data_IF_926600358407
#
_entry.id   IF_926600358407
#
_cell.length_a   1.000
_cell.length_b   1.000
_cell.length_c   1.000
_cell.angle_alpha   90.00
_cell.angle_beta   90.00
_cell.angle_gamma   90.00
#
_symmetry.space_group_name_H-M   'P 1'
#
loop_
_entity.id
_entity.type
_entity.pdbx_description
1 polymer ?
#
# COMPACT_ATOMS: atom_id res chain seq x y z
N UNK A 1 49.80 36.00 -16.17
CA UNK A 1 49.34 35.84 -16.96
C UNK A 1 49.12 33.64 -16.96
N UNK A 2 49.97 33.47 -16.36
CA UNK A 2 49.95 32.05 -15.74
C UNK A 2 48.95 30.76 -15.17
N UNK A 3 48.90 32.00 -14.49
CA UNK A 3 48.41 31.65 -12.90
C UNK A 3 46.70 31.58 -12.75
N UNK A 4 46.27 32.47 -14.10
CA UNK A 4 44.50 32.44 -14.50
C UNK A 4 43.97 31.38 -15.08
N UNK A 5 44.95 30.71 -15.88
CA UNK A 5 44.81 29.36 -16.50
C UNK A 5 44.26 28.24 -16.47
N UNK A 6 45.04 28.45 -14.70
CA UNK A 6 44.78 26.86 -13.78
C UNK A 6 43.72 26.96 -13.30
N UNK A 7 43.12 28.15 -13.01
CA UNK A 7 42.03 28.16 -11.99
C UNK A 7 40.14 28.13 -13.43
N UNK A 8 40.53 28.43 -14.39
CA UNK A 8 39.40 28.06 -15.46
C UNK A 8 39.00 26.59 -15.27
N UNK A 9 39.51 26.05 -14.96
CA UNK A 9 38.70 24.20 -15.20
C UNK A 9 38.25 24.02 -13.81
N UNK A 10 38.85 24.64 -12.57
CA UNK A 10 38.21 24.28 -11.40
C UNK A 10 36.77 25.58 -10.87
N UNK A 11 36.56 26.62 -12.14
CA UNK A 11 35.88 27.49 -12.09
C UNK A 11 34.72 26.52 -12.45
N UNK A 12 34.96 26.07 -14.41
CA UNK A 12 34.35 25.41 -14.57
C UNK A 12 33.37 24.15 -14.34
N UNK A 13 34.24 23.28 -13.64
CA UNK A 13 33.43 22.22 -12.51
C UNK A 13 32.68 22.49 -11.24
N UNK A 14 33.07 23.68 -10.79
CA UNK A 14 32.42 24.50 -10.01
C UNK A 14 31.14 25.12 -10.08
N UNK A 15 30.96 25.43 -11.29
CA UNK A 15 29.76 25.99 -11.94
C UNK A 15 28.49 24.39 -12.61
N UNK A 16 29.47 23.54 -13.31
CA UNK A 16 28.70 22.27 -13.44
C UNK A 16 27.78 21.30 -12.54
N UNK A 17 28.98 21.73 -11.22
CA UNK A 17 28.33 21.09 -9.93
C UNK A 17 27.33 21.74 -9.70
N UNK A 18 26.94 22.93 -9.16
CA UNK A 18 26.43 23.85 -8.81
C UNK A 18 24.67 23.66 -9.90
N UNK A 19 25.31 23.88 -11.08
CA UNK A 19 24.10 23.37 -12.29
C UNK A 19 23.18 21.72 -12.17
N UNK A 20 23.99 20.69 -11.88
CA UNK A 20 23.19 19.45 -11.42
C UNK A 20 22.47 19.62 -9.84
N UNK A 21 22.98 20.80 -8.94
CA UNK A 21 21.78 20.72 -7.91
C UNK A 21 20.43 21.72 -7.91
N UNK A 22 20.25 22.20 -9.64
CA UNK A 22 19.31 23.09 -9.70
C UNK A 22 18.34 22.12 -10.02
N UNK A 23 18.67 21.15 -10.30
CA UNK A 23 17.70 20.43 -11.39
C UNK A 23 16.69 19.51 -11.06
N UNK A 24 16.28 19.64 -9.79
CA UNK A 24 15.41 18.99 -9.04
C UNK A 24 13.95 19.78 -8.89
N UNK A 25 13.08 19.99 -9.00
CA UNK A 25 11.56 20.07 -8.97
C UNK A 25 11.40 20.43 -7.54
N UNK A 26 11.42 21.58 -7.29
CA UNK A 26 10.87 22.18 -6.04
C UNK A 26 9.79 21.68 -5.11
N UNK A 27 9.98 21.03 -3.89
CA UNK A 27 9.28 20.24 -2.94
C UNK A 27 7.69 21.41 -2.63
N UNK A 28 6.66 20.54 -2.20
CA UNK A 28 5.77 21.79 -2.29
C UNK A 28 5.65 22.86 -0.98
N UNK A 29 5.01 23.17 -1.23
CA UNK A 29 4.83 24.56 -0.20
C UNK A 29 4.07 23.95 1.16
N UNK A 30 4.59 24.15 2.66
CA UNK A 30 3.94 23.59 3.48
C UNK A 30 2.56 23.87 3.62
N UNK A 31 1.15 23.56 3.71
CA UNK A 31 0.06 23.98 3.47
C UNK A 31 -0.35 24.85 4.90
N UNK A 32 -1.13 25.89 5.22
CA UNK A 32 -1.39 26.65 6.70
C UNK A 32 -2.22 25.78 7.13
N UNK A 33 -3.23 24.65 6.83
CA UNK A 33 -4.15 24.09 7.21
C UNK A 33 -4.15 22.25 7.37
N UNK A 34 -2.71 21.74 7.22
CA UNK A 34 -2.68 20.46 7.64
C UNK A 34 -3.35 19.82 6.28
N UNK A 35 -3.96 20.63 5.43
CA UNK A 35 -4.32 19.67 4.21
C UNK A 35 -3.74 20.34 3.03
N UNK A 36 -2.66 19.96 2.14
CA UNK A 36 -2.55 20.37 0.58
C UNK A 36 -3.71 19.75 -0.28
N UNK A 37 -4.15 20.04 -0.92
CA UNK A 37 -4.65 19.34 -2.40
C UNK A 37 -4.87 20.31 -3.71
N UNK A 38 -3.45 19.57 -4.40
CA UNK A 38 -3.53 20.44 -5.46
C UNK A 38 -4.19 19.32 -6.86
N UNK A 39 -4.54 18.28 -6.90
CA UNK A 39 -5.31 17.70 -7.55
C UNK A 39 -6.73 17.41 -7.50
N UNK A 40 -7.15 18.53 -6.38
CA UNK A 40 -8.91 18.84 -6.30
C UNK A 40 -9.47 17.88 -6.59
N UNK A 41 -9.05 16.50 -4.86
CA UNK A 41 -10.07 15.73 -4.96
C UNK A 41 -10.74 16.15 -3.73
N UNK A 42 -11.07 17.20 -3.12
CA UNK A 42 -11.55 17.79 -2.11
C UNK A 42 -12.87 18.93 -2.39
N UNK A 43 -13.87 18.76 -2.34
CA UNK A 43 -14.68 19.98 -2.14
C UNK A 43 -14.01 21.12 -1.15
N UNK A 44 -14.50 22.64 -1.26
CA UNK A 44 -13.92 23.57 -0.54
C UNK A 44 -14.33 22.81 1.43
N UNK A 45 -15.59 22.55 1.22
CA UNK A 45 -16.11 22.29 2.52
C UNK A 45 -15.44 20.94 2.92
N UNK A 46 -15.15 20.04 2.22
CA UNK A 46 -14.46 18.46 3.16
C UNK A 46 -13.38 19.24 3.23
N UNK A 47 -12.52 19.74 2.10
CA UNK A 47 -11.20 20.11 2.80
C UNK A 47 -11.27 20.90 4.21
N UNK A 48 -11.96 22.03 4.09
CA UNK A 48 -11.74 22.72 5.79
C UNK A 48 -12.66 22.05 6.95
N UNK A 49 -13.64 20.41 6.44
CA UNK A 49 -13.68 20.02 7.18
C UNK A 49 -12.78 18.80 8.19
N UNK A 50 -11.96 18.41 7.43
CA UNK A 50 -10.56 17.53 7.31
C UNK A 50 -9.44 18.44 7.95
N UNK A 51 -9.68 19.42 7.58
CA UNK A 51 -8.13 20.64 8.46
C UNK A 51 -8.57 20.93 10.02
N UNK A 52 -10.35 21.05 9.52
CA UNK A 52 -10.80 21.37 11.58
C UNK A 52 -10.10 19.66 11.85
N UNK A 53 -10.80 18.84 11.97
CA UNK A 53 -10.46 17.71 11.94
C UNK A 53 -9.20 17.19 12.49
N UNK A 54 -8.30 17.35 11.85
CA UNK A 54 -6.73 17.73 11.83
C UNK A 54 -6.32 18.22 12.83
N UNK A 55 -6.62 19.28 13.11
CA UNK A 55 -6.31 20.60 13.91
C UNK A 55 -6.74 20.09 15.81
N UNK A 56 -7.83 19.63 15.23
CA UNK A 56 -9.18 19.42 16.49
C UNK A 56 -8.15 17.93 17.46
N UNK A 57 -7.38 17.40 16.22
CA UNK A 57 -6.39 15.71 16.82
C UNK A 57 -5.49 16.25 17.74
N UNK A 58 -4.61 16.97 16.34
CA UNK A 58 -3.30 17.94 17.28
C UNK A 58 -3.65 18.24 18.60
N UNK A 59 -5.01 19.38 18.91
CA UNK A 59 -4.85 19.94 20.15
C UNK A 59 -5.18 18.91 21.06
N UNK A 60 -5.74 17.81 21.24
CA UNK A 60 -5.85 16.59 22.30
C UNK A 60 -4.64 15.66 21.93
N UNK A 61 -4.15 15.56 21.22
CA UNK A 61 -3.24 14.32 21.58
C UNK A 61 -1.89 15.17 21.22
N UNK A 62 -1.35 16.03 21.09
CA UNK A 62 -0.29 16.65 20.54
C UNK A 62 0.15 16.14 18.90
N UNK A 63 0.13 14.63 18.76
CA UNK A 63 0.17 14.15 17.22
C UNK A 63 -0.10 15.35 16.45
N UNK A 64 0.87 15.28 15.23
CA UNK A 64 0.53 15.90 13.66
C UNK A 64 -0.32 14.69 12.35
N UNK A 65 -1.02 14.86 12.26
CA UNK A 65 -1.27 14.05 11.08
C UNK A 65 -1.72 15.20 9.92
N UNK A 66 -1.07 14.88 8.95
CA UNK A 66 -1.18 16.18 7.62
C UNK A 66 -1.34 15.27 6.13
N UNK A 67 -2.26 16.19 5.06
CA UNK A 67 -2.50 14.95 3.92
C UNK A 67 -1.87 16.23 2.68
N UNK A 68 -1.56 15.21 2.13
CA UNK A 68 -0.67 15.74 0.93
C UNK A 68 -1.14 15.34 -0.29
N UNK A 69 -2.18 15.64 -0.98
CA UNK A 69 -2.48 15.28 -2.31
C UNK A 69 -2.09 15.87 -3.78
N UNK A 70 -1.40 15.15 -4.56
CA UNK A 70 -0.85 16.03 -5.59
C UNK A 70 -1.32 14.92 -6.68
N UNK A 71 -1.30 15.86 -8.02
CA UNK A 71 -1.85 14.75 -9.48
C UNK A 71 -0.68 13.89 -9.32
N UNK A 72 0.60 13.84 -9.38
CA UNK A 72 1.43 12.71 -9.86
C UNK A 72 3.21 13.24 -8.68
N UNK A 73 3.64 12.05 -8.63
CA UNK A 73 5.08 12.47 -8.21
C UNK A 73 5.85 13.02 -8.97
N UNK A 74 6.68 14.15 -9.02
CA UNK A 74 7.57 14.78 -9.89
C UNK A 74 8.17 13.75 -10.63
N UNK A 75 8.70 14.14 -11.83
CA UNK A 75 9.56 12.34 -12.41
C UNK A 75 10.84 12.49 -12.05
N UNK A 76 11.64 13.72 -11.39
CA UNK A 76 12.88 13.22 -10.93
C UNK A 76 13.11 12.93 -9.49
N UNK A 77 11.68 12.09 -8.77
CA UNK A 77 11.88 11.84 -7.74
C UNK A 77 11.59 10.47 -7.83
N UNK A 78 11.43 9.56 -6.65
CA UNK A 78 11.37 7.89 -6.18
C UNK A 78 10.13 8.51 -4.94
N UNK A 79 9.26 7.71 -4.71
CA UNK A 79 7.64 8.24 -3.86
C UNK A 79 8.68 8.14 -2.84
N UNK A 80 9.20 7.31 -2.54
CA UNK A 80 10.19 7.72 -1.30
C UNK A 80 10.58 8.62 -0.74
N UNK A 81 12.02 9.00 -1.71
CA UNK A 81 12.59 10.29 -1.22
C UNK A 81 11.97 11.70 -1.20
N UNK A 82 11.08 11.50 -2.22
CA UNK A 82 10.02 12.73 -2.28
C UNK A 82 9.25 12.68 -0.89
N UNK A 83 8.51 11.92 -0.91
CA UNK A 83 7.81 11.91 0.55
C UNK A 83 8.25 12.24 1.69
N UNK A 84 9.18 11.39 1.86
CA UNK A 84 10.17 11.46 3.15
C UNK A 84 11.12 12.93 3.12
N UNK A 85 11.24 13.89 1.98
CA UNK A 85 12.06 15.14 2.35
C UNK A 85 10.73 16.05 2.35
N UNK A 86 9.14 16.03 1.54
CA UNK A 86 8.37 17.10 1.58
C UNK A 86 8.16 16.27 3.02
N UNK A 87 8.04 15.56 3.89
CA UNK A 87 7.88 15.51 5.33
C UNK A 87 8.72 16.16 5.93
N UNK A 88 9.86 16.08 6.01
CA UNK A 88 10.94 16.91 6.76
C UNK A 88 10.85 18.06 6.44
N UNK A 89 10.72 18.41 5.20
CA UNK A 89 10.93 20.58 5.01
C UNK A 89 9.70 20.84 5.78
N UNK A 90 8.46 20.29 5.50
CA UNK A 90 7.26 20.57 6.52
C UNK A 90 7.28 21.11 7.79
N UNK A 91 8.38 20.02 8.40
CA UNK A 91 8.84 19.63 9.87
C UNK A 91 7.61 19.33 10.44
N UNK A 92 7.10 18.09 10.03
CA UNK A 92 5.62 17.35 10.60
C UNK A 92 6.12 17.02 11.83
N UNK A 93 5.17 17.03 12.78
CA UNK A 93 5.47 16.40 13.96
C UNK A 93 6.10 17.36 14.79
N UNK A 94 6.75 17.24 16.35
CA UNK A 94 7.19 18.06 17.40
C UNK A 94 8.45 18.06 17.54
N UNK A 95 9.58 18.70 16.86
CA UNK A 95 11.27 17.89 17.17
C UNK A 95 11.70 17.42 18.36
N UNK A 96 10.88 17.44 19.55
CA UNK A 96 10.99 16.95 20.79
C UNK A 96 10.79 15.34 20.82
N UNK A 97 9.50 15.12 20.25
CA UNK A 97 8.77 13.91 20.03
C UNK A 97 8.72 13.38 18.76
N UNK A 98 8.90 13.65 17.53
CA UNK A 98 8.93 13.15 16.15
C UNK A 98 7.99 12.57 15.79
N UNK A 99 6.68 12.80 16.62
CA UNK A 99 5.32 12.14 16.44
C UNK A 99 4.18 12.77 15.53
N UNK A 100 4.79 12.98 14.01
CA UNK A 100 4.29 13.52 12.99
C UNK A 100 3.90 12.34 11.95
N UNK A 101 2.46 12.01 10.74
CA UNK A 101 2.36 11.28 10.31
C UNK A 101 1.69 12.04 9.09
N UNK A 102 2.43 11.89 7.85
CA UNK A 102 2.00 12.68 6.19
C UNK A 102 1.38 11.44 5.33
N UNK A 103 -0.07 11.50 5.20
CA UNK A 103 -0.56 10.51 3.99
C UNK A 103 -0.30 11.76 2.63
N UNK A 104 0.46 11.18 1.97
CA UNK A 104 0.59 11.15 0.43
C UNK A 104 -0.38 10.47 -0.54
N UNK A 105 -0.98 11.43 -1.29
CA UNK A 105 -1.91 10.47 -2.40
C UNK A 105 -1.78 10.90 -3.70
N UNK A 106 -1.61 10.37 -4.41
CA UNK A 106 -1.15 10.77 -5.88
C UNK A 106 -1.65 10.03 -7.11
N UNK A 107 -3.34 10.74 -7.30
CA UNK A 107 -4.28 10.13 -8.00
C UNK A 107 -3.76 9.37 -9.85
N UNK A 108 -3.03 10.43 -10.20
CA UNK A 108 -2.74 10.32 -11.81
C UNK A 108 -1.48 8.94 -11.43
N UNK A 109 -0.46 8.77 -10.76
CA UNK A 109 0.38 7.49 -10.24
C UNK A 109 -0.35 6.64 -9.68
N UNK A 110 -1.84 6.46 -9.57
CA UNK A 110 -2.18 5.65 -8.60
C UNK A 110 -1.63 5.13 -6.93
N UNK A 111 -1.00 5.98 -6.61
CA UNK A 111 -0.14 5.75 -5.77
C UNK A 111 -0.37 6.17 -4.28
N UNK A 112 -0.41 6.09 -3.27
CA UNK A 112 -0.09 6.58 -2.01
C UNK A 112 0.82 5.82 -0.94
N UNK A 113 0.83 6.76 -0.20
CA UNK A 113 2.04 6.61 1.23
C UNK A 113 1.46 7.11 2.40
N UNK A 114 2.21 6.67 2.85
CA UNK A 114 2.18 7.22 4.77
C UNK A 114 3.78 7.00 4.89
N UNK A 115 4.18 8.43 5.77
CA UNK A 115 5.08 8.52 6.58
C UNK A 115 4.88 8.42 7.95
N UNK A 116 5.51 8.00 8.50
CA UNK A 116 5.62 7.99 9.81
C UNK A 116 6.81 8.50 10.60
N UNK A 117 6.61 9.89 11.25
CA UNK A 117 7.59 10.14 12.46
C UNK A 117 8.26 8.89 13.46
N UNK A 118 9.75 8.72 13.76
CA UNK A 118 9.85 8.60 14.92
C UNK A 118 9.43 7.76 16.68
N UNK A 119 8.63 8.85 16.45
CA UNK A 119 8.20 8.99 18.07
C UNK A 119 6.43 8.02 17.65
N UNK A 120 5.91 7.92 16.59
CA UNK A 120 5.02 7.49 16.44
C UNK A 120 5.39 5.62 15.68
N UNK A 121 6.30 5.38 15.66
CA UNK A 121 6.78 3.97 15.15
C UNK A 121 6.17 2.66 15.74
N UNK A 122 6.11 3.02 17.01
CA UNK A 122 5.90 2.10 18.48
C UNK A 122 4.48 2.07 18.03
N UNK A 123 3.44 2.55 17.49
CA UNK A 123 1.91 3.01 17.53
C UNK A 123 1.48 2.84 15.93
N UNK A 124 2.37 3.06 15.17
CA UNK A 124 2.11 3.10 13.53
C UNK A 124 3.09 2.26 13.10
N UNK A 125 3.56 1.46 13.02
CA UNK A 125 4.74 0.51 12.43
C UNK A 125 4.30 0.14 11.00
N UNK A 126 5.57 0.55 9.89
CA UNK A 126 5.08 0.31 8.50
C UNK A 126 4.04 -1.57 8.09
N UNK A 127 4.14 -2.25 9.60
CA UNK A 127 3.25 -3.02 8.94
C UNK A 127 1.57 -2.60 9.12
N UNK A 128 1.65 -2.09 9.75
CA UNK A 128 0.40 -1.49 10.51
C UNK A 128 0.18 -0.09 9.23
N UNK A 129 0.99 0.74 8.72
CA UNK A 129 0.41 1.62 7.73
C UNK A 129 0.17 0.81 6.41
N UNK A 130 0.84 0.00 6.43
CA UNK A 130 0.61 -0.95 4.78
C UNK A 130 -0.83 -1.52 4.97
N UNK A 131 -1.54 -1.96 6.22
CA UNK A 131 -3.01 -2.52 6.54
C UNK A 131 -4.01 -1.29 6.40
N UNK A 132 -3.44 -0.22 6.98
CA UNK A 132 -4.36 0.92 6.68
C UNK A 132 -4.76 1.24 5.05
N UNK A 133 -3.40 1.36 4.39
CA UNK A 133 -3.65 1.43 3.00
C UNK A 133 -4.46 0.61 1.85
N UNK A 134 -4.05 -0.73 2.48
CA UNK A 134 -4.74 -1.82 2.24
C UNK A 134 -6.36 -1.63 2.18
N UNK A 135 -7.37 -1.68 3.60
CA UNK A 135 -8.23 -2.21 4.27
C UNK A 135 -9.09 -0.91 4.01
N UNK A 136 -8.45 0.23 4.27
CA UNK A 136 -8.64 1.64 4.79
C UNK A 136 -9.37 2.48 3.51
N UNK A 137 -8.02 2.36 2.79
CA UNK A 137 -7.60 3.61 1.65
C UNK A 137 -8.10 2.96 0.39
N UNK A 138 -6.97 1.79 0.11
CA UNK A 138 -7.16 1.39 -0.99
C UNK A 138 -8.36 1.06 -2.08
N UNK A 139 -9.59 0.39 -1.19
CA UNK A 139 -10.80 -0.32 -1.66
C UNK A 139 -11.89 0.81 -2.20
N UNK A 140 -11.36 2.23 -1.35
CA UNK A 140 -12.33 3.54 -2.17
C UNK A 140 -11.79 3.74 -2.85
N UNK A 141 -10.81 4.12 -3.48
CA UNK A 141 -9.96 4.64 -4.42
C UNK A 141 -9.78 3.71 -5.94
N UNK A 142 -10.42 2.27 -5.35
CA UNK A 142 -10.62 1.44 -6.80
C UNK A 142 -12.21 1.86 -7.12
N UNK A 143 -12.85 1.92 -5.85
CA UNK A 143 -14.54 2.24 -6.10
C UNK A 143 -15.31 3.91 -6.13
N UNK A 144 -13.84 4.19 -6.88
CA UNK A 144 -13.87 6.00 -7.11
C UNK A 144 -13.70 7.05 -6.52
N UNK A 145 -13.99 6.81 -5.09
CA UNK A 145 -14.61 7.35 -3.98
C UNK A 145 -12.90 7.63 -2.97
N UNK A 146 -12.49 8.91 -3.93
CA UNK A 146 -10.95 9.79 -3.18
C UNK A 146 -11.26 10.08 -2.13
N UNK A 147 -11.88 11.25 -2.19
CA UNK A 147 -12.19 11.95 -1.12
C UNK A 147 -12.57 11.33 0.48
N UNK A 148 -13.41 9.85 0.33
CA UNK A 148 -13.86 9.02 1.37
C UNK A 148 -12.64 8.03 2.15
N UNK A 149 -12.07 8.05 0.58
CA UNK A 149 -11.10 6.77 0.99
C UNK A 149 -9.63 7.52 1.74
N UNK A 150 -9.47 8.87 1.43
CA UNK A 150 -8.24 9.95 2.83
C UNK A 150 -9.67 9.77 3.76
N UNK A 151 -10.26 10.36 3.87
CA UNK A 151 -10.93 10.54 5.08
C UNK A 151 -11.23 9.37 6.14
N UNK A 152 -11.26 7.91 5.55
CA UNK A 152 -10.90 6.96 6.44
C UNK A 152 -9.57 6.78 6.99
N UNK A 153 -8.76 6.63 5.59
CA UNK A 153 -7.28 6.82 5.94
C UNK A 153 -6.45 7.63 7.64
N UNK A 154 -7.11 8.86 7.04
CA UNK A 154 -7.21 9.66 8.20
C UNK A 154 -7.48 9.24 9.72
N UNK A 155 -8.63 9.00 9.55
CA UNK A 155 -9.54 8.30 10.75
C UNK A 155 -8.40 7.08 11.29
N UNK A 156 -8.02 6.36 10.63
CA UNK A 156 -7.76 5.03 10.69
C UNK A 156 -6.14 5.14 11.58
N UNK A 157 -5.23 6.57 10.68
CA UNK A 157 -3.97 6.96 11.14
C UNK A 157 -4.36 7.21 12.28
N UNK A 158 -5.25 8.41 13.27
CA UNK A 158 -5.70 8.90 14.37
C UNK A 158 -5.99 7.89 15.39
N UNK A 159 -6.51 7.04 15.27
CA UNK A 159 -6.91 5.91 15.74
C UNK A 159 -5.55 4.85 16.11
N UNK A 160 -4.80 4.53 15.34
CA UNK A 160 -3.31 3.98 15.23
C UNK A 160 -3.07 4.65 15.75
N UNK A 161 -2.74 5.71 15.96
CA UNK A 161 -1.37 7.06 16.60
C UNK A 161 -1.58 6.67 18.23
N UNK A 162 -3.23 6.56 18.34
CA UNK A 162 -3.66 6.59 20.01
C UNK A 162 -3.59 5.24 20.33
N UNK A 163 -3.11 4.05 19.46
CA UNK A 163 -3.08 2.63 20.00
C UNK A 163 -4.50 2.26 20.50
N UNK A 164 -5.21 2.99 19.54
CA UNK A 164 -6.89 2.29 19.35
C UNK A 164 -7.30 1.70 18.17
N UNK A 165 -6.44 1.10 17.34
CA UNK A 165 -6.52 0.90 15.66
C UNK A 165 -7.01 -0.65 15.86
N UNK A 166 -8.24 -0.86 15.71
CA UNK A 166 -8.29 -2.67 15.72
C UNK A 166 -8.45 -2.59 14.15
N UNK A 167 -7.79 -3.38 14.01
CA UNK A 167 -7.86 -4.00 12.35
C UNK A 167 -9.24 -4.86 11.97
N UNK A 168 -9.44 -4.72 10.63
CA UNK A 168 -9.78 -5.84 9.78
C UNK A 168 -9.63 -7.31 9.99
N UNK A 169 -8.73 -7.69 10.92
CA UNK A 169 -8.80 -8.95 11.41
C UNK A 169 -7.93 -9.70 9.98
N UNK A 170 -7.92 -9.16 8.59
CA UNK A 170 -7.25 -9.82 7.86
C UNK A 170 -5.93 -9.24 7.21
N UNK A 171 -4.87 -10.36 6.79
CA UNK A 171 -4.00 -10.39 6.56
C UNK A 171 -3.79 -10.19 5.11
N UNK A 172 -2.45 -9.56 3.86
CA UNK A 172 -2.53 -9.73 2.79
C UNK A 172 -2.30 -10.92 2.36
N UNK A 173 -1.82 -11.60 3.50
CA UNK A 173 -1.85 -13.42 2.40
C UNK A 173 -3.47 -14.12 2.49
N UNK A 174 -4.87 -13.68 3.52
CA UNK A 174 -5.62 -13.86 3.45
C UNK A 174 -6.30 -13.08 2.00
N UNK A 175 -5.89 -11.97 1.72
CA UNK A 175 -6.25 -11.65 0.33
C UNK A 175 -6.14 -12.79 -0.92
N UNK A 176 -4.48 -12.61 -1.13
CA UNK A 176 -4.56 -13.32 -2.02
C UNK A 176 -4.93 -15.22 -2.29
N UNK A 177 -5.11 -15.49 -0.69
CA UNK A 177 -5.35 -16.81 -0.86
C UNK A 177 -7.09 -16.78 -1.03
N UNK A 178 -8.06 -15.88 -1.05
CA UNK A 178 -9.31 -15.35 -1.65
C UNK A 178 -9.32 -14.75 -2.82
N UNK A 179 -8.72 -14.57 -3.40
CA UNK A 179 -8.50 -14.50 -4.74
C UNK A 179 -8.11 -15.28 -5.52
N UNK A 180 -7.11 -16.69 -5.03
CA UNK A 180 -7.19 -17.90 -6.16
C UNK A 180 -7.88 -18.69 -5.90
N UNK A 181 -8.08 -18.93 -4.55
CA UNK A 181 -10.26 -19.35 -4.11
C UNK A 181 -11.13 -19.30 -5.09
N UNK A 182 -10.84 -18.01 -5.50
CA UNK A 182 -11.92 -17.80 -6.52
C UNK A 182 -12.03 -17.92 -8.01
N UNK A 183 -10.86 -17.88 -8.08
CA UNK A 183 -10.61 -18.25 -9.24
C UNK A 183 -10.37 -19.55 -9.37
N UNK A 184 -9.38 -20.53 -8.53
CA UNK A 184 -9.48 -22.19 -8.92
C UNK A 184 -10.97 -22.62 -8.71
N UNK A 185 -12.13 -22.53 -7.44
CA UNK A 185 -13.52 -22.75 -8.04
C UNK A 185 -13.88 -22.10 -9.06
N UNK A 186 -14.26 -21.19 -9.76
CA UNK A 186 -14.53 -20.73 -10.94
C UNK A 186 -13.94 -21.90 -12.14
N UNK A 187 -12.66 -22.28 -11.82
CA UNK A 187 -12.30 -23.17 -12.95
C UNK A 187 -12.70 -24.75 -13.11
N UNK A 188 -13.48 -24.94 -11.73
CA UNK A 188 -13.48 -26.10 -10.92
C UNK A 188 -15.39 -26.43 -11.97
N UNK A 189 -15.70 -24.76 -11.51
CA UNK A 189 -17.14 -25.07 -11.79
C UNK A 189 -17.56 -24.86 -13.52
N UNK A 190 -16.64 -23.97 -14.03
CA UNK A 190 -16.53 -24.28 -15.42
C UNK A 190 -15.91 -25.71 -16.05
N UNK A 191 -15.13 -26.67 -15.08
CA UNK A 191 -14.61 -27.96 -15.82
C UNK A 191 -16.08 -29.20 -15.40
N UNK A 192 -16.76 -28.54 -14.52
CA UNK A 192 -17.67 -29.91 -13.94
C UNK A 192 -19.61 -29.51 -14.75
N UNK A 193 -19.37 -27.54 -15.64
CA UNK A 193 -20.25 -27.82 -16.83
C UNK A 193 -20.05 -28.43 -17.36
N UNK A 194 -18.72 -28.16 -18.42
CA UNK A 194 -18.32 -28.96 -18.95
C UNK A 194 -18.79 -30.54 -19.52
N UNK A 195 -18.23 -31.38 -18.13
CA UNK A 195 -18.25 -32.59 -17.89
C UNK A 195 -19.99 -33.01 -18.06
N UNK A 196 -21.05 -31.53 -17.46
CA UNK A 196 -21.68 -32.45 -17.54
C UNK A 196 -22.80 -32.20 -18.71
N UNK A 197 -22.25 -31.28 -19.84
CA UNK A 197 -22.62 -31.11 -21.05
C UNK A 197 -22.33 -32.24 -21.44
N UNK A 198 -20.84 -32.88 -21.57
CA UNK A 198 -20.59 -33.72 -22.04
C UNK A 198 -21.23 -35.25 -21.51
N UNK A 199 -21.51 -35.28 -21.04
CA UNK A 199 -22.33 -36.71 -19.91
C UNK A 199 -23.80 -36.60 -20.69
N UNK A 200 -24.44 -35.05 -20.65
CA UNK A 200 -25.90 -35.31 -21.51
C UNK A 200 -25.40 -35.93 -23.10
N UNK A 201 -24.25 -34.68 -23.36
CA UNK A 201 -24.32 -35.20 -25.38
C UNK A 201 -24.04 -36.92 -25.26
N UNK A 202 -23.32 -37.56 -24.32
CA UNK A 202 -22.79 -38.89 -24.17
C UNK A 202 -24.09 -39.67 -23.81
N UNK A 203 -24.99 -39.54 -23.49
CA UNK A 203 -26.94 -39.92 -23.16
C UNK A 203 -27.11 -40.32 -23.54
N UNK A 204 -27.32 -39.17 -24.54
CA UNK A 204 -28.25 -39.27 -25.85
C UNK A 204 -27.94 -39.59 -26.86
N UNK A 205 -26.33 -40.49 -27.16
CA UNK A 205 -25.85 -40.62 -28.59
C UNK A 205 -25.87 -42.14 -28.09
N UNK A 206 -26.22 -42.95 -26.89
CA UNK A 206 -26.45 -44.38 -26.47
C UNK A 206 -27.88 -44.50 -26.47
N UNK A 207 -28.83 -44.32 -27.78
CA UNK A 207 -30.02 -44.82 -27.46
C UNK A 207 -29.87 -46.01 -28.10
N UNK A 208 -30.08 -47.45 -27.30
CA UNK A 208 -30.15 -48.98 -28.45
C UNK A 208 -29.79 -49.91 -26.70
N UNK A 209 -31.03 -50.66 -27.24
CA UNK A 209 -30.49 -51.94 -26.53
C UNK A 209 -30.46 -52.49 -25.14
N UNK A 210 -31.42 -52.87 -24.47
CA UNK A 210 -31.72 -53.79 -23.33
C UNK A 210 -31.54 -55.40 -23.64
N UNK A 211 -30.53 -55.93 -23.45
CA UNK A 211 -30.42 -57.20 -23.71
C UNK A 211 -29.72 -57.85 -21.71
N UNK A 212 -31.15 -58.20 -21.64
CA UNK A 212 -30.84 -59.37 -19.92
C UNK A 212 -30.19 -60.65 -20.56
N UNK A 213 -29.28 -60.53 -20.10
CA UNK A 213 -29.41 -62.24 -19.40
C UNK A 213 -29.02 -62.38 -17.94
N UNK A 214 -29.55 -62.92 -16.98
CA UNK A 214 -29.36 -63.64 -16.05
C UNK A 214 -28.00 -64.04 -15.33
N UNK A 215 -26.89 -63.76 -14.46
CA UNK A 215 -26.51 -64.80 -13.89
C UNK A 215 -25.24 -64.34 -13.16
N UNK A 216 -25.34 -64.42 -11.62
CA UNK A 216 -24.00 -64.51 -10.98
C UNK A 216 -23.22 -63.14 -10.15
N UNK A 217 -23.29 -63.49 -9.17
CA UNK A 217 -22.25 -62.27 -8.17
C UNK A 217 -20.46 -62.53 -8.32
N UNK A 218 -20.09 -61.57 -8.33
CA UNK A 218 -18.75 -61.78 -7.37
C UNK A 218 -18.72 -60.28 -6.59
N UNK A 219 -18.33 -60.03 -5.88
CA UNK A 219 -17.92 -59.10 -4.93
C UNK A 219 -16.36 -59.18 -4.67
N UNK A 220 -15.66 -57.58 -5.42
CA UNK A 220 -14.14 -57.34 -5.11
C UNK A 220 -14.22 -56.14 -4.28
N UNK A 221 -14.21 -55.79 -3.33
CA UNK A 221 -13.29 -54.72 -2.24
C UNK A 221 -11.89 -55.26 -2.59
N UNK A 222 -11.39 -53.58 -3.08
CA UNK A 222 -9.77 -53.66 -2.11
C UNK A 222 -9.90 -52.55 -0.83
N UNK A 223 -9.11 -52.66 -0.09
CA UNK A 223 -9.14 -51.71 0.93
C UNK A 223 -7.67 -50.78 1.08
N UNK A 224 -7.83 -49.34 1.18
CA UNK A 224 -6.72 -48.86 2.16
C UNK A 224 -5.49 -48.81 1.63
N UNK A 225 -4.96 -47.25 1.69
CA UNK A 225 -3.61 -47.22 1.99
C UNK A 225 -3.17 -45.59 2.34
N UNK A 226 -2.88 -45.93 3.83
CA UNK A 226 -2.50 -44.25 4.27
C UNK A 226 -1.05 -43.85 3.67
N UNK A 227 -0.81 -42.58 3.76
CA UNK A 227 0.04 -42.09 3.87
C UNK A 227 0.72 -40.48 4.28
N UNK A 228 1.44 -40.39 5.09
CA UNK A 228 1.79 -39.06 6.00
C UNK A 228 2.66 -38.67 5.19
N UNK A 229 3.16 -37.35 5.16
CA UNK A 229 4.18 -36.74 4.96
C UNK A 229 4.40 -35.32 5.27
N UNK A 230 5.03 -34.79 6.37
CA UNK A 230 5.52 -33.59 6.50
C UNK A 230 5.98 -33.25 5.76
N UNK A 231 6.58 -31.76 6.11
CA UNK A 231 8.18 -30.71 5.18
C UNK A 231 7.59 -29.73 5.98
N UNK A 232 8.53 -29.20 6.51
CA UNK A 232 7.96 -28.10 7.01
C UNK A 232 9.70 -26.88 6.39
N UNK A 233 8.97 -25.49 6.07
CA UNK A 233 10.25 -24.39 5.71
C UNK A 233 10.37 -23.37 6.39
N UNK A 234 11.00 -22.94 7.73
CA UNK A 234 11.70 -21.85 7.98
C UNK A 234 12.63 -21.32 6.88
N UNK A 235 11.87 -19.79 6.71
CA UNK A 235 12.95 -19.44 6.20
C UNK A 235 13.25 -17.64 6.57
N UNK A 236 14.48 -17.99 7.03
CA UNK A 236 14.47 -16.00 8.25
C UNK A 236 14.91 -14.98 7.09
N UNK A 237 14.45 -14.16 7.24
CA UNK A 237 14.32 -12.78 7.19
C UNK A 237 15.87 -11.63 7.62
N UNK A 238 16.81 -11.82 6.91
CA UNK A 238 17.93 -11.11 7.33
C UNK A 238 17.68 -9.34 7.07
N UNK A 239 18.00 -8.46 8.21
CA UNK A 239 17.82 -7.09 8.14
C UNK A 239 19.43 -6.00 7.53
N UNK A 240 18.79 -5.19 6.81
CA UNK A 240 19.83 -4.68 6.06
C UNK A 240 19.50 -2.91 6.93
N UNK A 241 20.39 -2.67 7.65
CA UNK A 241 20.43 -1.14 8.33
C UNK A 241 21.01 -0.40 7.45
N UNK A 242 20.95 1.09 7.24
CA UNK A 242 21.16 1.74 6.84
C UNK A 242 21.18 3.12 7.28
N UNK A 243 22.65 3.43 8.14
CA UNK A 243 22.31 4.45 9.42
C UNK A 243 22.82 5.37 8.44
N UNK A 244 21.94 7.07 8.57
CA UNK A 244 21.83 8.12 8.11
C UNK A 244 21.17 9.30 9.08
N UNK A 245 21.90 9.98 9.69
CA UNK A 245 21.38 11.23 10.74
C UNK A 245 20.81 12.20 10.20
N UNK A 246 19.73 12.54 10.55
CA UNK A 246 18.89 14.03 10.57
C UNK A 246 17.77 13.67 10.51
N UNK A 247 16.95 14.61 11.67
CA UNK A 247 15.83 14.85 12.26
C UNK A 247 14.79 14.36 11.95
N UNK A 248 14.14 13.32 12.28
CA UNK A 248 12.56 13.50 12.48
C UNK A 248 11.39 12.30 11.34
N UNK A 249 11.98 11.94 10.25
CA UNK A 249 11.31 10.59 9.54
C UNK A 249 12.91 9.78 8.94
N UNK A 250 12.59 8.40 10.14
CA UNK A 250 13.65 7.51 9.40
C UNK A 250 13.45 6.66 8.62
N UNK A 251 12.22 6.68 7.40
CA UNK A 251 12.21 6.14 6.49
C UNK A 251 11.41 5.07 6.82
N UNK A 252 10.56 5.06 8.32
CA UNK A 252 9.32 4.26 7.92
C UNK A 252 8.44 4.42 7.56
N UNK A 253 7.54 4.10 7.01
CA UNK A 253 6.25 3.94 6.18
C UNK A 253 5.50 3.26 5.30
N UNK A 254 4.76 3.31 4.99
CA UNK A 254 4.10 2.21 3.84
C UNK A 254 3.71 2.99 1.76
N UNK A 255 4.35 2.03 1.16
CA UNK A 255 3.50 2.48 0.16
C UNK A 255 2.45 1.65 -0.45
N UNK A 256 1.32 1.83 -1.05
CA UNK A 256 0.41 0.88 -1.69
C UNK A 256 0.01 1.97 -3.21
N UNK A 257 -0.68 0.53 -3.72
CA UNK A 257 -1.00 0.99 -5.31
C UNK A 257 -2.44 0.44 -5.68
N UNK A 258 -3.85 1.19 -6.06
CA UNK A 258 -4.80 0.94 -6.43
C UNK A 258 -5.26 0.44 -8.34
#
# INVERSE_FOLDING_TARGET
VRFIRSFLPVLAVAVLAAAVHAAQSPLPAKPADYVLDEAGVFSSAQREGLARTLEQYERETSNQVWVCVMPRVPDDYVVEDFTQRTAEAWGVGRKDRENGLVLFVFPESRTTRIEVGYGLEGTVPDGLASIIIQDDIVPSFRAGDMAGGIERGVEALMAASKGEYTGTGRTLADEELSGREATINLIIFIIFVIFVIISIRRSQARGGHVYYPSGRRDVWFPSSGSGLGGGGFGGGFGGGGSIGGGGGFGGGGATGRW
#
